data_IF_561525367673
#
_entry.id   IF_561525367673
#
_cell.length_a   1.000
_cell.length_b   1.000
_cell.length_c   1.000
_cell.angle_alpha   90.00
_cell.angle_beta   90.00
_cell.angle_gamma   90.00
#
_symmetry.space_group_name_H-M   'P 1'
#
loop_
_entity.id
_entity.type
_entity.pdbx_description
1 polymer ?
#
# COMPACT_ATOMS: atom_id res chain seq x y z
N UNK A 1 10.77 -9.82 -6.21
CA UNK A 1 11.61 -10.04 -7.02
C UNK A 1 12.05 -11.55 -7.76
N UNK A 2 12.71 -11.11 -8.97
CA UNK A 2 12.84 -12.31 -9.97
C UNK A 2 14.21 -12.63 -9.67
N UNK A 3 14.34 -14.04 -8.97
CA UNK A 3 15.73 -14.89 -9.47
C UNK A 3 16.01 -14.97 -10.95
N UNK A 4 16.85 -14.14 -11.32
CA UNK A 4 17.39 -14.34 -12.70
C UNK A 4 18.08 -15.68 -13.37
N UNK A 5 18.75 -16.14 -11.93
CA UNK A 5 19.53 -17.43 -12.15
C UNK A 5 18.55 -18.55 -11.89
N UNK A 6 17.71 -18.89 -11.22
CA UNK A 6 16.74 -20.02 -11.11
C UNK A 6 15.30 -19.45 -11.48
N UNK A 7 15.30 -18.25 -12.29
CA UNK A 7 13.74 -17.46 -12.74
C UNK A 7 12.44 -18.26 -11.64
N UNK A 8 13.05 -18.32 -10.65
CA UNK A 8 11.97 -18.20 -9.29
C UNK A 8 11.31 -16.86 -9.15
N UNK A 9 10.48 -16.66 -8.66
CA UNK A 9 9.93 -15.08 -7.66
C UNK A 9 9.79 -15.58 -6.39
N UNK A 10 10.44 -14.75 -5.88
CA UNK A 10 10.80 -14.46 -4.08
C UNK A 10 10.33 -13.37 -3.94
N UNK A 11 9.12 -13.60 -2.39
CA UNK A 11 8.96 -12.14 -1.80
C UNK A 11 10.24 -11.23 -1.15
N UNK A 12 10.42 -10.64 -1.92
CA UNK A 12 11.88 -9.57 -1.37
C UNK A 12 11.53 -8.18 -1.95
N UNK A 13 11.40 -7.43 -0.92
CA UNK A 13 11.67 -5.82 -0.99
C UNK A 13 12.41 -5.44 -0.11
N UNK A 14 13.64 -4.68 -0.50
CA UNK A 14 13.87 -3.56 0.82
C UNK A 14 13.45 -2.17 0.83
N UNK A 15 13.30 -1.57 1.76
CA UNK A 15 12.54 -0.13 1.82
C UNK A 15 13.48 0.39 1.30
N UNK A 16 14.83 1.16 1.40
CA UNK A 16 15.51 1.57 0.65
C UNK A 16 16.00 1.56 -0.95
N UNK A 17 16.19 0.02 -1.25
CA UNK A 17 15.66 -0.21 -2.84
C UNK A 17 14.63 0.41 -3.36
N UNK A 18 13.43 0.56 -2.73
CA UNK A 18 12.29 1.10 -3.36
C UNK A 18 12.04 2.70 -3.53
N UNK A 19 13.04 2.78 -2.19
CA UNK A 19 13.35 4.21 -2.32
C UNK A 19 13.96 5.06 -3.26
N UNK A 20 15.18 4.35 -3.66
CA UNK A 20 16.44 4.61 -4.50
C UNK A 20 15.52 4.60 -5.89
N UNK A 21 14.76 3.82 -6.63
CA UNK A 21 14.21 3.55 -7.57
C UNK A 21 13.65 4.65 -7.70
N UNK A 22 12.92 5.67 -6.69
CA UNK A 22 12.03 5.99 -6.90
C UNK A 22 11.75 7.55 -6.09
N UNK A 23 13.15 8.41 -6.42
CA UNK A 23 13.59 9.72 -6.04
C UNK A 23 12.71 10.57 -6.07
N UNK A 24 11.91 10.50 -6.58
CA UNK A 24 10.91 11.51 -6.46
C UNK A 24 9.60 11.58 -5.67
N UNK A 25 9.69 10.28 -4.91
CA UNK A 25 8.78 10.13 -3.75
C UNK A 25 9.49 11.44 -2.24
N UNK A 26 10.90 11.58 -2.27
CA UNK A 26 11.30 12.28 -1.44
C UNK A 26 11.03 13.36 -1.35
N UNK A 27 10.59 14.51 -2.76
CA UNK A 27 10.51 15.46 -3.11
C UNK A 27 8.86 15.95 -2.82
N UNK A 28 7.93 15.19 -2.25
CA UNK A 28 6.64 15.00 -2.14
C UNK A 28 6.44 14.96 -0.49
N UNK A 29 7.32 14.22 0.09
CA UNK A 29 7.09 14.23 1.71
C UNK A 29 8.25 13.94 2.40
N UNK A 30 7.95 14.11 4.08
CA UNK A 30 9.18 13.23 4.96
C UNK A 30 8.91 12.05 5.07
N UNK A 31 9.55 11.15 4.54
CA UNK A 31 9.40 9.78 4.62
C UNK A 31 9.90 8.93 6.00
N UNK A 32 9.72 8.34 5.98
CA UNK A 32 9.76 7.54 7.42
C UNK A 32 9.49 5.79 6.94
N UNK A 33 10.43 4.73 6.80
CA UNK A 33 9.83 3.46 6.44
C UNK A 33 10.43 2.25 7.58
N UNK A 34 9.26 1.68 7.93
CA UNK A 34 9.46 0.66 8.79
C UNK A 34 8.97 -0.92 8.09
N UNK A 35 9.86 -1.48 8.54
CA UNK A 35 9.78 -2.99 7.10
C UNK A 35 9.13 -3.81 8.42
N UNK A 36 8.13 -4.32 8.44
CA UNK A 36 7.12 -5.16 8.78
C UNK A 36 7.10 -6.66 8.36
N UNK A 37 7.74 -6.54 7.59
CA UNK A 37 8.13 -8.21 6.81
C UNK A 37 8.25 -8.02 5.32
N UNK A 38 8.93 -9.51 5.04
CA UNK A 38 8.76 -9.68 3.15
C UNK A 38 7.79 -11.19 3.35
N UNK A 39 6.34 -11.15 2.99
CA UNK A 39 5.65 -12.44 2.67
C UNK A 39 5.08 -12.28 1.37
N UNK A 40 4.80 -13.68 0.52
CA UNK A 40 3.43 -13.49 -0.15
C UNK A 40 2.00 -12.95 0.66
N UNK A 41 1.17 -12.71 0.29
CA UNK A 41 -0.10 -11.71 0.64
C UNK A 41 -0.76 -13.15 0.69
N UNK A 42 -0.61 -14.28 0.25
CA UNK A 42 -1.76 -15.24 0.18
C UNK A 42 -1.04 -15.81 1.80
N UNK A 43 -0.10 -15.66 2.13
CA UNK A 43 0.77 -15.66 3.55
C UNK A 43 -0.12 -14.96 4.83
N UNK A 44 -0.78 -14.23 4.25
CA UNK A 44 -1.29 -13.07 5.43
C UNK A 44 -2.58 -13.66 6.80
N UNK A 45 -2.13 -13.78 7.75
CA UNK A 45 -3.37 -14.19 8.87
C UNK A 45 -3.45 -12.77 9.61
N UNK A 46 -4.58 -12.83 10.26
CA UNK A 46 -5.12 -12.08 11.50
C UNK A 46 -4.09 -11.43 12.56
N UNK A 47 -2.50 -12.18 12.97
CA UNK A 47 -1.45 -11.85 13.78
C UNK A 47 -1.22 -10.31 12.52
N UNK A 48 -0.81 -10.29 11.33
CA UNK A 48 -0.05 -9.87 10.43
C UNK A 48 -1.31 -8.07 10.05
N UNK A 49 -2.39 -8.54 10.03
CA UNK A 49 -3.13 -7.44 10.13
C UNK A 49 -3.20 -6.04 11.69
N UNK A 50 -3.09 -7.55 12.46
CA UNK A 50 -2.94 -6.71 14.06
C UNK A 50 -0.97 -5.92 13.89
N UNK A 51 -0.12 -6.60 13.35
CA UNK A 51 0.75 -5.67 13.73
C UNK A 51 0.93 -4.68 12.09
N UNK A 52 0.26 -4.80 11.31
CA UNK A 52 0.12 -3.61 10.96
C UNK A 52 -0.81 -2.16 11.21
N UNK A 53 -1.85 -2.66 12.29
CA UNK A 53 -2.59 -1.79 13.07
C UNK A 53 -1.60 -1.27 13.82
N UNK A 54 -1.03 -1.76 14.84
CA UNK A 54 -0.24 -1.83 15.96
C UNK A 54 0.75 -0.27 15.02
N UNK A 55 1.65 -0.63 13.94
CA UNK A 55 2.64 -0.10 13.53
C UNK A 55 1.60 1.65 12.54
N UNK A 56 0.56 1.51 12.42
CA UNK A 56 0.13 2.70 11.99
C UNK A 56 -0.67 3.50 13.07
N UNK A 57 -0.86 2.84 14.11
CA UNK A 57 -1.04 3.81 15.35
C UNK A 57 -0.31 4.04 15.96
N UNK A 58 1.24 3.16 15.89
CA UNK A 58 3.17 3.83 16.41
C UNK A 58 3.17 5.38 15.64
N UNK A 59 2.98 4.97 14.51
CA UNK A 59 3.12 6.26 12.96
C UNK A 59 2.47 7.11 13.43
N UNK A 60 0.80 7.20 13.76
CA UNK A 60 0.29 8.51 13.63
C UNK A 60 0.64 9.25 15.49
N UNK A 61 1.10 8.31 16.21
CA UNK A 61 1.38 8.79 17.55
C UNK A 61 2.81 9.09 17.57
N UNK A 62 3.50 9.09 16.36
CA UNK A 62 4.64 9.71 16.28
C UNK A 62 4.68 10.86 15.76
N UNK A 63 3.58 11.74 14.99
CA UNK A 63 3.03 12.91 14.37
C UNK A 63 3.56 12.02 12.86
N UNK A 64 3.11 11.04 12.14
CA UNK A 64 3.10 10.58 11.13
C UNK A 64 1.59 11.44 10.26
N UNK A 65 1.60 12.11 9.02
CA UNK A 65 0.28 12.56 8.78
C UNK A 65 -0.78 11.78 7.88
N UNK A 66 0.16 10.80 7.37
CA UNK A 66 -0.28 9.83 6.51
C UNK A 66 0.50 8.50 6.17
N UNK A 67 -0.23 7.11 5.66
CA UNK A 67 0.34 6.07 5.70
C UNK A 67 0.33 5.47 4.34
N UNK A 68 1.14 4.90 3.86
CA UNK A 68 1.48 3.78 3.13
C UNK A 68 1.93 2.84 3.45
N UNK A 69 0.77 1.78 2.75
CA UNK A 69 1.14 -0.02 3.00
C UNK A 69 1.19 -0.38 1.78
N UNK A 70 2.70 -1.06 1.86
CA UNK A 70 3.04 -1.84 0.56
C UNK A 70 2.99 -2.98 0.51
N UNK A 71 2.02 -3.55 0.29
CA UNK A 71 1.12 -4.80 0.01
C UNK A 71 1.44 -5.90 -1.16
N UNK A 72 1.16 -6.94 -1.45
CA UNK A 72 1.23 -7.89 -2.20
C UNK A 72 -0.24 -7.95 -2.95
N UNK A 73 -0.42 -7.82 -4.09
CA UNK A 73 -2.34 -7.35 -4.71
C UNK A 73 -3.19 -8.75 -4.25
N UNK A 74 -2.82 -9.81 -4.17
CA UNK A 74 -3.70 -11.35 -3.94
C UNK A 74 -4.79 -11.12 -3.05
N UNK A 75 -4.11 -10.55 -1.61
CA UNK A 75 -5.06 -10.13 -0.56
C UNK A 75 -5.12 -8.96 0.23
N UNK A 76 -4.84 -7.98 -0.82
CA UNK A 76 -4.55 -6.64 -0.44
C UNK A 76 -6.02 -6.33 -0.17
N UNK A 77 -7.30 -6.18 -0.93
CA UNK A 77 -8.47 -6.05 -0.53
C UNK A 77 -8.90 -6.76 0.64
N UNK A 78 -8.37 -7.61 1.84
CA UNK A 78 -8.71 -8.38 2.76
C UNK A 78 -8.22 -7.80 3.88
N UNK A 79 -6.66 -7.13 3.37
CA UNK A 79 -6.04 -6.50 4.54
C UNK A 79 -6.43 -4.89 4.14
N UNK A 80 -6.93 -3.96 3.55
CA UNK A 80 -6.90 -2.85 3.60
C UNK A 80 -8.27 -2.72 4.08
N UNK A 81 -9.70 -3.84 3.73
CA UNK A 81 -10.53 -4.40 4.65
C UNK A 81 -10.57 -4.10 6.18
N UNK A 82 -9.61 -4.94 6.49
CA UNK A 82 -9.34 -5.77 7.99
C UNK A 82 -8.50 -4.12 8.87
N UNK A 83 -7.82 -3.56 8.26
CA UNK A 83 -7.77 -2.37 9.00
C UNK A 83 -8.37 -0.95 8.68
N UNK A 84 -9.29 -1.11 8.07
CA UNK A 84 -10.18 -0.16 7.81
C UNK A 84 -11.07 -0.48 9.27
N UNK A 85 -11.70 -1.58 9.37
CA UNK A 85 -12.43 -2.04 10.36
C UNK A 85 -11.82 -2.48 11.86
N UNK A 86 -10.93 -2.79 11.70
CA UNK A 86 -10.07 -2.72 12.89
C UNK A 86 -9.51 -1.64 13.89
N UNK A 87 -9.73 -0.26 12.89
CA UNK A 87 -9.85 1.35 13.08
C UNK A 87 -11.33 1.23 14.45
N UNK A 88 -11.48 0.96 13.28
CA UNK A 88 -13.30 1.28 13.58
C UNK A 88 -13.67 1.02 14.23
N UNK A 89 -13.32 -0.61 15.27
CA UNK A 89 -13.57 -1.19 16.42
C UNK A 89 -13.10 -0.74 17.84
N UNK A 90 -12.11 0.23 17.42
CA UNK A 90 -10.87 1.20 18.47
C UNK A 90 -11.86 2.25 18.54
N UNK A 91 -13.25 2.65 18.07
CA UNK A 91 -13.91 3.66 18.31
C UNK A 91 -13.29 4.84 17.88
N UNK A 92 -12.38 4.88 16.71
CA UNK A 92 -12.14 6.17 16.13
C UNK A 92 -11.96 6.21 14.47
N UNK A 93 -11.25 6.93 13.96
CA UNK A 93 -11.23 7.48 12.85
C UNK A 93 -9.83 7.79 12.74
N UNK A 94 -9.09 7.15 11.88
CA UNK A 94 -7.39 7.00 11.72
C UNK A 94 -7.49 8.80 11.88
N UNK A 95 -6.26 9.29 12.35
CA UNK A 95 -5.97 10.97 12.10
C UNK A 95 -5.64 11.35 11.12
N UNK A 96 -4.83 9.97 10.03
CA UNK A 96 -4.73 10.61 8.88
C UNK A 96 -5.12 9.54 7.82
N UNK A 97 -4.71 9.57 6.53
CA UNK A 97 -4.77 8.72 5.49
C UNK A 97 -4.45 7.37 5.35
N UNK A 98 -4.92 5.86 5.53
CA UNK A 98 -3.89 4.99 5.50
C UNK A 98 -4.14 4.53 3.69
N UNK A 99 -2.94 4.54 2.71
CA UNK A 99 -3.29 3.64 2.07
C UNK A 99 -2.30 2.32 1.54
N UNK A 100 -2.94 1.92 0.75
CA UNK A 100 -2.58 0.32 0.69
C UNK A 100 -2.34 0.31 -0.75
N UNK A 101 -1.26 0.16 -1.37
CA UNK A 101 -0.71 -0.13 -2.62
C UNK A 101 0.35 -1.22 -2.98
N UNK A 102 1.11 -1.53 -4.31
CA UNK A 102 1.58 -2.94 -4.86
C UNK A 102 1.55 -2.59 -6.12
N UNK A 103 1.96 -3.72 -6.58
CA UNK A 103 2.44 -3.68 -8.22
C UNK A 103 1.67 -4.98 -8.57
N UNK A 104 0.87 -5.12 -9.51
CA UNK A 104 0.70 -6.84 -10.84
C UNK A 104 1.84 -7.15 -11.06
N UNK A 105 2.93 -6.39 -12.03
CA UNK A 105 4.06 -6.61 -11.68
C UNK A 105 5.45 -6.28 -11.20
N UNK A 106 6.33 -7.28 -11.13
CA UNK A 106 7.43 -7.48 -10.20
C UNK A 106 8.22 -5.44 -10.35
N UNK A 107 8.61 -4.93 -8.92
CA UNK A 107 9.33 -3.99 -9.17
C UNK A 107 10.92 -4.02 -10.17
N UNK A 108 11.28 -5.65 -9.99
CA UNK A 108 12.52 -5.59 -10.91
C UNK A 108 12.27 -5.67 -12.25
N UNK A 109 10.85 -5.42 -13.04
CA UNK A 109 10.77 -5.67 -14.44
C UNK A 109 10.55 -4.04 -15.11
N UNK A 110 10.82 -3.66 -16.16
CA UNK A 110 10.66 -2.41 -16.65
C UNK A 110 9.32 -2.16 -17.00
N UNK A 111 8.45 -3.05 -16.83
CA UNK A 111 7.19 -2.59 -17.26
C UNK A 111 6.25 -2.70 -15.68
N UNK A 112 7.15 -2.20 -14.85
CA UNK A 112 6.32 -2.24 -13.50
C UNK A 112 5.54 -1.08 -13.15
N UNK A 113 4.30 -1.72 -12.35
CA UNK A 113 3.39 0.16 -12.25
C UNK A 113 3.56 0.26 -10.74
N UNK A 114 5.09 -0.73 -10.47
CA UNK A 114 5.34 -0.06 -8.94
C UNK A 114 5.56 1.00 -8.42
N UNK A 115 6.28 1.79 -9.51
CA UNK A 115 7.05 3.21 -9.40
C UNK A 115 5.31 4.33 -9.17
N UNK A 116 4.65 4.11 -10.36
CA UNK A 116 3.38 4.85 -10.11
C UNK A 116 2.46 5.03 -9.39
N UNK A 117 1.95 3.43 -8.96
CA UNK A 117 1.11 3.53 -7.73
C UNK A 117 1.74 3.80 -6.58
N UNK A 118 2.48 3.57 -6.46
CA UNK A 118 3.54 4.46 -4.85
C UNK A 118 4.03 5.53 -4.94
N UNK A 119 3.89 6.73 -5.99
CA UNK A 119 4.35 7.98 -6.09
C UNK A 119 2.35 8.57 -5.64
N UNK A 120 1.44 7.80 -6.61
CA UNK A 120 0.35 8.27 -6.05
C UNK A 120 -0.38 7.90 -5.22
N UNK A 121 0.29 7.16 -4.32
CA UNK A 121 -0.28 6.59 -2.89
C UNK A 121 0.61 7.63 -1.82
N UNK A 122 1.80 8.02 -1.97
CA UNK A 122 2.20 8.68 -1.00
C UNK A 122 1.58 10.04 -1.40
N UNK A 123 1.64 10.54 -2.60
CA UNK A 123 0.67 12.10 -2.94
C UNK A 123 -0.62 12.09 -2.19
N UNK A 124 -1.74 10.77 -2.69
CA UNK A 124 -2.82 10.83 -1.66
C UNK A 124 -2.54 11.07 -0.12
N UNK A 125 -1.66 10.24 0.22
CA UNK A 125 -1.42 10.03 2.01
C UNK A 125 -1.31 11.38 2.36
N UNK A 126 -0.41 12.20 1.74
CA UNK A 126 0.09 13.55 1.83
C UNK A 126 -0.82 14.66 1.82
N UNK A 127 -1.52 14.43 0.31
CA UNK A 127 -2.49 16.06 0.42
C UNK A 127 -3.82 15.49 -0.42
N UNK A 128 -3.88 14.00 0.16
CA UNK A 128 -5.00 13.75 -0.27
C UNK A 128 -6.43 14.57 0.62
N UNK A 129 -7.69 14.42 0.19
CA UNK A 129 -8.87 15.06 0.86
C UNK A 129 -9.01 14.51 2.43
N UNK A 130 -9.51 15.62 3.27
CA UNK A 130 -9.39 15.19 4.72
C UNK A 130 -10.42 14.10 4.60
N UNK A 131 -10.19 13.14 5.68
CA UNK A 131 -11.01 12.14 6.32
C UNK A 131 -12.33 12.93 6.97
N UNK A 132 -13.33 12.27 6.33
CA UNK A 132 -14.51 12.99 6.86
C UNK A 132 -15.43 12.10 7.82
N UNK A 133 -14.64 11.23 7.66
CA UNK A 133 -15.49 10.38 9.13
C UNK A 133 -16.05 9.13 8.72
N UNK A 134 -15.72 9.10 7.20
CA UNK A 134 -16.56 7.54 6.67
C UNK A 134 -15.32 6.33 6.35
N UNK A 135 -15.41 5.53 6.81
CA UNK A 135 -14.50 4.45 6.95
C UNK A 135 -13.87 3.98 5.60
N UNK A 136 -14.89 4.39 4.59
CA UNK A 136 -14.05 3.80 3.83
C UNK A 136 -12.94 4.97 2.84
N UNK A 137 -13.50 6.14 3.02
CA UNK A 137 -12.26 7.23 3.12
C UNK A 137 -10.95 7.69 3.37
N UNK A 138 -10.99 7.04 4.72
CA UNK A 138 -9.69 6.81 5.27
C UNK A 138 -8.96 5.76 5.78
N UNK A 139 -9.35 4.47 4.58
CA UNK A 139 -8.11 3.71 4.13
C UNK A 139 -8.62 3.35 2.45
N UNK A 140 -7.71 3.58 2.19
CA UNK A 140 -8.13 3.07 0.35
C UNK A 140 -6.70 2.68 -0.22
N UNK A 141 -7.14 2.03 -1.19
CA UNK A 141 -6.22 1.49 -2.15
C UNK A 141 -6.25 2.17 -3.37
N UNK A 142 -4.19 2.33 -3.48
CA UNK A 142 -4.46 3.20 -4.81
C UNK A 142 -3.42 2.31 -6.02
N UNK A 143 -4.13 1.98 -7.11
CA UNK A 143 -3.40 1.02 -8.01
C UNK A 143 -3.51 2.20 -9.34
N UNK A 144 -2.78 1.90 -10.48
CA UNK A 144 -3.25 1.84 -11.63
C UNK A 144 -4.35 1.95 -12.62
N UNK A 145 -4.93 2.17 -12.95
CA UNK A 145 -6.28 2.51 -13.13
C UNK A 145 -6.52 1.50 -14.16
N UNK A 146 -5.86 1.54 -15.59
CA UNK A 146 -5.70 1.17 -17.07
C UNK A 146 -4.21 0.25 -17.29
N UNK A 147 -4.04 -0.45 -18.28
CA UNK A 147 -2.57 -0.71 -18.61
C UNK A 147 -1.33 0.18 -19.00
N UNK A 148 -2.77 1.52 -19.38
CA UNK A 148 -1.74 2.89 -20.09
C UNK A 148 -0.94 3.55 -19.11
N UNK A 149 0.24 4.16 -18.81
CA UNK A 149 0.75 5.06 -17.62
C UNK A 149 -0.22 6.60 -17.81
N UNK A 150 0.04 6.98 -16.16
CA UNK A 150 -0.75 8.52 -16.39
C UNK A 150 -1.80 8.92 -15.07
N UNK A 151 -2.48 7.74 -14.71
CA UNK A 151 -3.62 7.60 -13.70
C UNK A 151 -3.83 6.54 -13.02
N UNK A 152 -4.15 6.44 -11.69
CA UNK A 152 -4.29 5.87 -10.52
C UNK A 152 -5.37 5.61 -9.90
N UNK A 153 -6.52 4.57 -9.94
CA UNK A 153 -7.68 5.09 -9.37
C UNK A 153 -7.27 4.73 -8.10
N UNK A 154 -8.19 5.44 -6.68
CA UNK A 154 -8.72 5.54 -5.82
C UNK A 154 -9.68 4.69 -5.21
N UNK A 155 -9.46 3.54 -4.75
CA UNK A 155 -10.76 2.65 -4.60
C UNK A 155 -10.64 2.75 -2.73
N UNK A 156 -12.07 2.90 -1.89
CA UNK A 156 -12.64 2.46 -1.02
C UNK A 156 -11.70 0.90 -0.51
N UNK A 157 -10.60 0.96 0.37
CA UNK A 157 -10.28 -0.03 1.42
C UNK A 157 -11.72 -1.06 1.62
N UNK A 158 -12.56 -1.08 2.05
CA UNK A 158 -13.73 -1.83 2.19
C UNK A 158 -14.71 -2.09 1.08
N UNK A 159 -14.53 -1.77 0.09
CA UNK A 159 -15.23 -2.08 -1.02
C UNK A 159 -14.57 -2.45 -2.44
N UNK A 160 -13.20 -2.35 -2.75
CA UNK A 160 -12.48 -3.02 -3.08
C UNK A 160 -11.93 -3.97 -3.67
N UNK A 161 -12.10 -4.82 -4.71
CA UNK A 161 -11.81 -6.37 -5.04
C UNK A 161 -11.07 -6.73 -6.10
N UNK A 162 -10.00 -7.61 -6.14
CA UNK A 162 -9.07 -8.28 -7.10
C UNK A 162 -10.05 -8.58 -7.73
N UNK A 163 -9.77 -8.46 -9.30
CA UNK A 163 -10.71 -9.03 -9.81
C UNK A 163 -9.91 -10.37 -10.66
N UNK A 164 -8.60 -9.93 -10.96
CA UNK A 164 -7.77 -10.75 -12.07
C UNK A 164 -6.26 -10.92 -10.91
N UNK A 165 -5.49 -12.18 -10.99
CA UNK A 165 -4.43 -12.61 -10.40
C UNK A 165 -2.74 -12.13 -10.71
N UNK A 166 -3.32 -11.55 -12.79
CA UNK A 166 -2.45 -11.51 -13.80
C UNK A 166 -2.55 -10.46 -14.51
N UNK A 167 -3.63 -9.62 -14.51
CA UNK A 167 -3.93 -8.72 -15.30
C UNK A 167 -3.31 -7.56 -15.02
N UNK A 168 -3.40 -6.61 -15.80
CA UNK A 168 -2.40 -5.05 -15.54
C UNK A 168 -3.67 -4.04 -15.58
N UNK A 169 -4.59 -4.54 -15.88
CA UNK A 169 -5.87 -3.87 -16.12
C UNK A 169 -6.95 -4.64 -15.14
#
# INVERSE_FOLDING_TARGET
KVDYTTGAVIARLEPDELLDANPEIAKQACISVIKLGNMWSDDMRPQHWNSILSACEDAFNSGSEGIVVCHGTDSMHFSSSAIAFGWSGNGGIPPGRIVFTGSQRSSDRGSSDSGENLLAAVHWAAYGPKVNGDIGDSTVVIMHETSADGTCAVLSGVGVRKMHTSKRD
#
